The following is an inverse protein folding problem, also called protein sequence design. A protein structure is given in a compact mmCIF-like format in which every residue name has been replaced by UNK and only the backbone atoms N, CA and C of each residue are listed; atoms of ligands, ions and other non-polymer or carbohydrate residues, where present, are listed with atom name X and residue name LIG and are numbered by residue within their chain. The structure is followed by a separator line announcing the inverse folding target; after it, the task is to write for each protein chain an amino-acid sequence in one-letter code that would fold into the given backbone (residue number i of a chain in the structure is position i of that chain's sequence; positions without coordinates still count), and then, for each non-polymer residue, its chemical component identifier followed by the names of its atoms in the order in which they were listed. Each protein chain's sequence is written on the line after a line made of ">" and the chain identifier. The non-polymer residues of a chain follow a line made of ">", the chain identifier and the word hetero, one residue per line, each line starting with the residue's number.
data_IF_205993117720
#
_entry.id   IF_205993117720
#
_cell.length_a   1.000
_cell.length_b   1.000
_cell.length_c   1.000
_cell.angle_alpha   90.00
_cell.angle_beta   90.00
_cell.angle_gamma   90.00
#
_symmetry.space_group_name_H-M   'P 1'
#
loop_
_entity.id
_entity.type
_entity.pdbx_description
1 polymer ?
#
# COMPACT_ATOMS: atom_id res chain seq x y z
N UNK A 1 -28.52 27.27 54.24
CA UNK A 1 -28.15 26.04 52.72
C UNK A 1 -27.78 26.27 51.84
N UNK A 2 -26.82 25.90 51.37
CA UNK A 2 -26.01 25.93 50.80
C UNK A 2 -26.71 24.96 49.48
N UNK A 3 -27.85 24.61 48.44
CA UNK A 3 -27.41 23.83 47.14
C UNK A 3 -26.56 24.07 46.29
N UNK A 4 -25.60 23.16 46.43
CA UNK A 4 -24.33 22.73 45.57
C UNK A 4 -25.26 21.88 44.07
N UNK A 5 -25.46 22.96 42.89
CA UNK A 5 -25.79 22.41 41.56
C UNK A 5 -24.20 22.12 40.72
N UNK A 6 -24.22 20.63 41.15
CA UNK A 6 -23.30 19.92 39.82
C UNK A 6 -23.96 19.66 38.82
N UNK A 7 -22.95 20.83 38.00
CA UNK A 7 -23.41 20.65 36.28
C UNK A 7 -22.06 19.71 35.94
N UNK A 8 -22.65 18.57 36.00
CA UNK A 8 -22.30 16.94 34.95
C UNK A 8 -21.92 17.56 33.64
N UNK A 9 -20.94 18.29 33.77
CA UNK A 9 -20.68 18.59 31.72
C UNK A 9 -20.38 17.08 31.56
N UNK A 10 -21.30 16.67 30.91
CA UNK A 10 -20.97 15.45 29.81
C UNK A 10 -20.35 15.77 28.50
N UNK A 11 -19.19 15.17 28.14
CA UNK A 11 -18.25 16.32 27.20
C UNK A 11 -18.83 14.68 26.20
N UNK A 12 -19.99 14.84 25.36
CA UNK A 12 -20.15 13.70 24.12
C UNK A 12 -19.14 14.06 23.03
N UNK A 13 -18.30 13.00 23.23
CA UNK A 13 -17.37 12.84 22.45
C UNK A 13 -17.80 12.13 20.89
N UNK A 14 -18.47 13.16 20.07
CA UNK A 14 -19.33 13.30 19.20
C UNK A 14 -18.10 12.27 18.18
N UNK A 15 -18.23 10.87 18.64
CA UNK A 15 -17.17 10.40 17.06
C UNK A 15 -17.83 10.12 16.04
N UNK A 16 -17.65 11.32 15.49
CA UNK A 16 -18.30 11.32 13.77
C UNK A 16 -17.88 9.97 13.24
N UNK A 17 -18.76 9.62 12.39
CA UNK A 17 -18.10 8.32 11.98
C UNK A 17 -16.91 9.02 10.63
N UNK A 18 -16.09 8.18 10.56
CA UNK A 18 -15.32 8.54 9.77
C UNK A 18 -15.81 8.56 7.80
N UNK A 19 -16.11 9.25 7.21
CA UNK A 19 -16.51 9.18 5.72
C UNK A 19 -15.77 7.83 5.00
N UNK A 20 -16.12 7.05 4.70
CA UNK A 20 -15.51 5.83 3.55
C UNK A 20 -14.27 6.90 2.35
N UNK A 21 -14.89 8.09 2.26
CA UNK A 21 -13.60 9.11 1.52
C UNK A 21 -12.18 9.61 2.13
N UNK A 22 -12.47 9.80 3.91
CA UNK A 22 -11.62 10.14 4.04
C UNK A 22 -11.07 8.45 4.65
N UNK A 23 -11.84 7.71 5.00
CA UNK A 23 -10.92 6.47 4.95
C UNK A 23 -9.86 6.25 3.62
N UNK A 24 -10.65 6.12 2.84
CA UNK A 24 -9.87 6.18 1.48
C UNK A 24 -8.57 6.81 1.04
N UNK A 25 -8.60 8.27 1.59
CA UNK A 25 -7.56 9.52 1.90
C UNK A 25 -6.69 8.73 2.63
N UNK A 26 -6.65 8.35 3.92
CA UNK A 26 -6.12 8.02 4.85
C UNK A 26 -5.45 6.55 4.54
N UNK A 27 -5.76 5.78 3.81
CA UNK A 27 -5.25 4.95 3.51
C UNK A 27 -4.08 4.87 2.21
N UNK A 28 -4.49 6.08 1.23
CA UNK A 28 -3.88 5.91 0.45
C UNK A 28 -2.72 7.19 0.87
N UNK A 29 -2.72 8.01 1.58
CA UNK A 29 -1.81 8.76 1.78
C UNK A 29 -0.64 7.77 3.05
N UNK A 30 -1.49 7.10 3.64
CA UNK A 30 -0.67 6.22 4.54
C UNK A 30 0.43 5.06 3.68
N UNK A 31 -0.42 4.35 2.40
CA UNK A 31 0.53 3.82 1.54
C UNK A 31 1.40 4.57 0.79
N UNK A 32 1.66 6.02 0.42
CA UNK A 32 2.16 6.86 -0.25
C UNK A 32 3.01 6.98 0.51
N UNK A 33 3.20 7.65 2.04
CA UNK A 33 4.43 7.68 2.78
C UNK A 33 5.32 6.64 3.22
N UNK A 34 4.35 5.64 3.04
CA UNK A 34 5.51 4.28 3.28
C UNK A 34 6.34 3.92 2.21
N UNK A 35 5.39 3.82 1.05
CA UNK A 35 6.59 3.46 -0.05
C UNK A 35 7.39 4.92 0.18
N UNK A 36 7.65 5.75 -0.16
CA UNK A 36 8.55 6.74 0.16
C UNK A 36 9.59 6.94 1.14
N UNK A 37 8.84 6.08 2.14
CA UNK A 37 9.90 6.04 3.45
C UNK A 37 10.89 4.90 3.22
N UNK A 38 10.61 3.77 2.16
CA UNK A 38 11.10 2.35 2.10
C UNK A 38 12.31 2.68 1.04
N UNK A 39 11.76 3.66 0.00
CA UNK A 39 12.40 4.20 -1.17
C UNK A 39 13.88 4.70 -0.36
N UNK A 40 13.42 5.55 0.68
CA UNK A 40 14.70 6.46 0.94
C UNK A 40 15.77 5.17 1.64
N UNK A 41 15.14 4.37 2.79
CA UNK A 41 15.33 3.31 3.42
C UNK A 41 16.12 2.72 2.80
N UNK A 42 15.94 2.11 1.58
CA UNK A 42 16.72 1.15 0.39
C UNK A 42 18.07 2.06 0.02
N UNK A 43 17.89 3.36 0.12
CA UNK A 43 19.12 3.93 -0.87
C UNK A 43 20.12 4.49 -0.12
N UNK A 44 19.69 4.23 1.56
CA UNK A 44 20.50 4.78 2.36
C UNK A 44 20.88 3.61 3.21
N UNK A 45 20.20 2.06 3.64
CA UNK A 45 20.50 1.31 3.90
C UNK A 45 21.64 0.48 3.07
N UNK A 46 21.54 0.43 1.61
CA UNK A 46 22.09 -0.24 0.67
C UNK A 46 21.13 -1.65 0.82
N UNK A 47 20.13 -1.95 1.22
CA UNK A 47 19.46 -3.11 1.21
C UNK A 47 18.22 -2.98 0.03
N UNK A 48 17.79 -4.22 -0.39
CA UNK A 48 16.38 -4.55 -1.25
C UNK A 48 15.22 -4.39 -0.81
N UNK A 49 14.38 -4.21 -0.73
CA UNK A 49 12.64 -4.01 -0.14
C UNK A 49 12.02 -4.20 -1.28
N UNK A 50 10.60 -4.97 -0.99
CA UNK A 50 9.60 -5.21 -1.67
C UNK A 50 8.12 -4.58 -1.29
N UNK A 51 7.29 -4.49 -2.08
CA UNK A 51 5.74 -4.52 -1.68
C UNK A 51 4.94 -5.52 -1.90
N UNK A 52 4.57 -6.24 -1.61
CA UNK A 52 3.69 -7.34 -2.19
C UNK A 52 2.18 -6.85 -1.70
N UNK A 53 0.96 -7.73 -2.61
CA UNK A 53 -0.29 -6.37 -2.98
C UNK A 53 -1.14 -7.61 -2.49
N UNK A 54 -1.86 -8.10 -1.60
CA UNK A 54 -2.81 -8.91 -1.46
C UNK A 54 -4.38 -7.95 -1.57
N UNK A 55 -4.84 -7.69 -3.13
CA UNK A 55 -6.16 -7.84 -3.63
C UNK A 55 -7.50 -8.21 -2.66
N UNK A 56 -7.26 -9.89 -2.61
CA UNK A 56 -8.03 -10.27 -1.79
C UNK A 56 -8.67 -9.99 0.00
N UNK A 57 -7.30 -10.26 0.08
CA UNK A 57 -7.49 -9.35 1.89
C UNK A 57 -7.22 -8.07 2.06
N UNK A 58 -7.33 -7.37 0.54
CA UNK A 58 -7.28 -5.76 1.26
C UNK A 58 -5.79 -5.47 1.94
N UNK A 59 -4.56 -5.67 1.58
CA UNK A 59 -3.12 -5.83 2.51
C UNK A 59 -2.53 -5.50 1.87
N UNK A 60 -1.40 -4.10 2.10
CA UNK A 60 -0.09 -4.27 1.66
C UNK A 60 0.68 -4.93 2.15
N UNK A 61 1.80 -5.63 2.03
CA UNK A 61 2.55 -6.36 2.92
C UNK A 61 4.26 -5.74 2.89
N UNK A 62 4.72 -5.12 3.35
CA UNK A 62 6.03 -4.85 2.65
C UNK A 62 7.15 -5.72 3.19
N UNK A 63 8.54 -6.25 2.60
CA UNK A 63 9.60 -7.10 2.79
C UNK A 63 10.69 -6.84 2.62
N UNK A 64 11.78 -7.21 3.43
CA UNK A 64 13.13 -6.91 3.01
C UNK A 64 13.57 -8.43 2.60
N UNK A 65 14.59 -7.97 1.72
CA UNK A 65 15.69 -9.01 1.07
C UNK A 65 17.05 -9.57 1.93
N UNK A 66 16.91 -10.73 2.29
CA UNK A 66 18.21 -10.90 3.65
C UNK A 66 18.60 -12.04 3.01
N UNK A 67 19.64 -12.64 3.50
CA UNK A 67 20.48 -13.60 3.13
C UNK A 67 20.02 -14.87 2.89
N UNK A 68 18.78 -15.61 3.57
CA UNK A 68 18.26 -16.59 3.29
C UNK A 68 16.49 -16.22 2.65
N UNK A 69 16.48 -15.03 1.79
CA UNK A 69 15.46 -15.09 0.99
C UNK A 69 14.61 -13.68 1.71
N UNK A 70 13.34 -13.77 1.29
CA UNK A 70 12.11 -12.28 1.48
C UNK A 70 12.00 -12.58 2.71
N UNK A 71 11.87 -11.63 3.63
CA UNK A 71 11.38 -11.81 4.78
C UNK A 71 10.15 -10.73 5.41
N UNK A 72 9.42 -10.90 6.27
CA UNK A 72 8.59 -9.57 6.69
C UNK A 72 9.31 -8.42 6.97
N UNK A 73 9.04 -7.47 6.66
CA UNK A 73 9.80 -5.85 6.86
C UNK A 73 9.56 -5.95 8.47
N UNK A 74 10.04 -6.09 9.84
CA UNK A 74 9.79 -6.00 11.25
C UNK A 74 10.35 -4.33 11.36
N UNK A 75 10.76 -3.23 11.03
CA UNK A 75 10.69 -2.14 11.79
C UNK A 75 9.57 -1.66 12.13
N UNK A 76 9.75 -1.17 12.79
CA UNK A 76 8.39 0.11 13.65
C UNK A 76 8.19 0.80 13.58
N UNK A 77 8.76 1.76 12.54
CA UNK A 77 8.97 2.50 11.75
C UNK A 77 7.80 2.67 10.80
N UNK A 78 7.97 1.67 9.94
CA UNK A 78 7.15 1.33 9.01
C UNK A 78 5.99 0.62 8.87
N UNK A 79 6.18 -0.02 9.86
CA UNK A 79 4.78 -1.26 10.16
C UNK A 79 5.30 -2.07 8.91
N UNK A 80 4.62 -3.62 9.15
CA UNK A 80 5.10 -4.76 8.43
C UNK A 80 3.66 -4.72 7.27
N UNK A 81 2.63 -4.42 7.95
CA UNK A 81 1.64 -4.40 6.92
C UNK A 81 0.85 -2.71 7.21
N UNK A 82 -0.37 -3.24 5.73
CA UNK A 82 -1.09 -1.58 5.63
C UNK A 82 -2.08 -2.67 5.37
N UNK A 83 -3.29 -3.10 6.37
CA UNK A 83 -4.21 -3.81 6.17
C UNK A 83 -5.50 -2.14 5.90
N UNK A 84 -6.56 -3.21 4.53
CA UNK A 84 -7.43 -1.18 4.78
C UNK A 84 -8.92 -2.03 5.14
N UNK A 85 -9.51 -1.16 5.44
CA UNK A 85 -11.10 -1.20 5.68
C UNK A 85 -11.47 -2.26 4.39
N UNK A 86 -12.29 -3.14 4.97
CA UNK A 86 -14.03 -3.77 4.10
C UNK A 86 -14.41 -2.83 3.02
N UNK A 87 -14.65 -1.70 3.41
CA UNK A 87 -15.37 -0.66 2.89
C UNK A 87 -14.72 -0.21 1.23
N UNK A 88 -13.23 -0.71 1.58
CA UNK A 88 -12.10 0.09 -0.06
C UNK A 88 -11.82 -1.09 -0.60
N UNK A 89 -11.55 -0.82 -2.13
CA UNK A 89 -11.16 -2.01 -3.29
C UNK A 89 -9.96 -1.40 -3.48
N UNK A 90 -8.95 -1.88 -3.55
CA UNK A 90 -7.41 -1.87 -4.07
C UNK A 90 -7.61 -2.35 -6.05
N UNK A 91 -7.33 -1.39 -7.00
CA UNK A 91 -6.80 -1.68 -8.19
C UNK A 91 -5.62 -1.60 -8.02
N UNK A 92 -4.66 -2.52 -7.99
CA UNK A 92 -3.35 -2.54 -8.36
C UNK A 92 -2.95 -3.02 -10.23
N UNK A 93 -1.86 -2.03 -10.56
CA UNK A 93 -1.19 -2.45 -11.91
C UNK A 93 0.31 -2.50 -12.08
N UNK A 94 0.33 -3.25 -12.58
CA UNK A 94 2.23 -3.07 -12.53
C UNK A 94 2.41 -2.32 -14.49
N UNK A 95 3.43 -1.65 -13.85
CA UNK A 95 3.75 -0.49 -15.26
C UNK A 95 3.30 0.65 -15.17
N UNK A 96 3.83 1.70 -16.34
CA UNK A 96 3.81 2.65 -16.18
C UNK A 96 2.37 2.70 -17.42
N UNK A 97 1.86 4.00 -17.65
CA UNK A 97 0.73 4.02 -18.46
C UNK A 97 0.67 3.62 -20.00
N UNK A 98 1.92 2.74 -20.00
CA UNK A 98 1.91 1.83 -21.30
C UNK A 98 1.72 0.58 -21.46
N UNK A 99 1.16 0.10 -20.31
CA UNK A 99 0.87 -1.46 -19.91
C UNK A 99 -0.73 -1.47 -20.39
N UNK A 100 -1.49 -0.78 -20.72
CA UNK A 100 -3.07 -1.06 -20.79
C UNK A 100 -3.93 -2.01 -21.56
N UNK A 101 -4.27 -2.82 -20.83
CA UNK A 101 -5.41 -4.07 -20.88
C UNK A 101 -5.29 -4.23 -21.87
N UNK A 102 -4.73 -5.87 -21.87
CA UNK A 102 -5.05 -7.04 -22.50
C UNK A 102 -4.30 -7.78 -22.72
N UNK A 103 -2.86 -7.97 -22.62
CA UNK A 103 -2.18 -9.11 -22.77
C UNK A 103 -1.76 -9.70 -21.00
N UNK A 104 -2.54 -10.32 -20.16
CA UNK A 104 -2.13 -10.95 -19.47
C UNK A 104 -1.53 -12.18 -20.29
N UNK A 105 -0.45 -12.28 -20.68
CA UNK A 105 0.15 -13.03 -21.16
C UNK A 105 1.21 -14.14 -20.57
N UNK A 106 1.40 -13.54 -19.39
CA UNK A 106 1.81 -14.41 -18.17
C UNK A 106 1.21 -14.26 -17.07
N UNK A 107 0.07 -14.75 -17.29
CA UNK A 107 -0.72 -15.60 -15.72
C UNK A 107 0.78 -16.14 -15.16
N UNK A 108 1.57 -16.05 -14.17
CA UNK A 108 2.51 -16.72 -13.37
C UNK A 108 1.47 -18.23 -12.43
N UNK A 109 0.72 -19.25 -13.35
CA UNK A 109 0.47 -20.25 -12.65
C UNK A 109 2.02 -20.89 -12.18
N UNK A 110 1.70 -21.38 -10.94
CA UNK A 110 2.98 -21.17 -10.43
C UNK A 110 3.42 -23.10 -11.02
N UNK A 111 4.66 -22.51 -11.76
CA UNK A 111 5.02 -23.58 -12.42
C UNK A 111 6.09 -24.04 -11.62
N UNK A 112 6.18 -24.31 -10.25
CA UNK A 112 6.90 -24.72 -9.22
C UNK A 112 5.89 -25.07 -8.13
N UNK A 113 5.70 -26.16 -8.26
CA UNK A 113 5.20 -27.03 -6.77
C UNK A 113 5.50 -26.52 -5.62
N UNK A 114 4.62 -25.82 -4.83
CA UNK A 114 4.32 -25.42 -3.66
C UNK A 114 4.93 -26.00 -2.59
N UNK A 115 5.28 -27.63 -2.65
CA UNK A 115 5.77 -28.58 -2.15
C UNK A 115 7.23 -28.54 -1.67
N UNK A 116 7.69 -27.85 -2.84
CA UNK A 116 9.30 -28.24 -2.89
C UNK A 116 9.71 -26.96 -2.04
N UNK A 117 9.18 -25.87 -1.11
CA UNK A 117 9.85 -24.98 -0.71
C UNK A 117 8.85 -25.25 0.81
N UNK A 118 8.80 -26.02 1.07
CA UNK A 118 7.98 -26.37 2.68
C UNK A 118 8.94 -26.79 3.82
N UNK A 119 10.79 -26.31 3.73
CA UNK A 119 11.22 -26.39 4.74
C UNK A 119 11.94 -24.74 4.89
N UNK A 120 11.71 -24.10 4.32
CA UNK A 120 11.75 -22.75 5.22
C UNK A 120 10.89 -21.37 4.57
N UNK A 121 10.66 -20.97 5.95
CA UNK A 121 9.20 -20.13 5.61
C UNK A 121 9.72 -19.03 5.05
N UNK A 122 10.28 -18.60 3.67
CA UNK A 122 10.74 -17.91 2.84
C UNK A 122 9.22 -17.39 2.19
N UNK A 123 9.43 -16.20 2.38
CA UNK A 123 8.00 -15.23 1.81
C UNK A 123 8.07 -15.19 0.03
N UNK A 124 7.41 -15.87 -0.75
CA UNK A 124 7.49 -15.41 -1.92
C UNK A 124 7.62 -14.54 -2.52
N UNK A 125 8.59 -14.18 -3.86
CA UNK A 125 9.10 -12.54 -4.01
C UNK A 125 8.06 -11.81 -4.50
N UNK A 126 8.51 -10.87 -3.93
CA UNK A 126 7.50 -9.21 -4.32
C UNK A 126 6.82 -8.93 -5.70
N UNK A 127 5.70 -8.64 -5.58
CA UNK A 127 5.13 -8.22 -7.52
C UNK A 127 6.33 -6.42 -7.39
N UNK A 128 6.26 -5.92 -6.54
CA UNK A 128 6.96 -4.57 -6.88
C UNK A 128 8.71 -4.71 -6.05
N UNK A 129 9.44 -4.46 -6.93
CA UNK A 129 10.79 -4.37 -5.85
C UNK A 129 11.40 -2.89 -5.92
N UNK A 130 11.64 -2.67 -4.45
CA UNK A 130 11.97 -1.56 -4.49
C UNK A 130 13.89 -1.45 -3.77
N UNK A 131 14.58 -0.86 -5.28
CA UNK A 131 15.66 -1.50 -4.90
C UNK A 131 16.58 -0.08 -4.12
N UNK A 132 17.74 -1.17 -3.62
CA UNK A 132 18.83 0.22 -3.05
C UNK A 132 19.94 1.11 -3.82
N UNK A 133 19.96 0.63 -5.48
CA UNK A 133 19.96 1.57 -6.26
C UNK A 133 18.93 2.88 -7.09
N UNK A 134 18.03 2.68 -6.30
CA UNK A 134 16.88 3.94 -6.06
C UNK A 134 15.87 3.54 -7.07
N UNK A 135 15.71 2.54 -8.06
CA UNK A 135 15.21 1.91 -8.62
C UNK A 135 13.71 1.16 -8.86
N UNK A 136 12.75 1.31 -8.90
CA UNK A 136 11.12 1.11 -7.97
C UNK A 136 10.73 0.04 -9.34
N UNK A 137 10.48 -1.43 -9.70
CA UNK A 137 9.25 -1.36 -10.34
C UNK A 137 8.15 -0.35 -10.49
N UNK A 138 7.86 0.05 -11.79
CA UNK A 138 6.99 0.70 -12.21
C UNK A 138 5.21 0.02 -11.55
N UNK A 139 4.60 1.08 -11.01
CA UNK A 139 3.20 0.56 -10.81
C UNK A 139 1.70 0.96 -10.65
N UNK A 140 1.07 1.32 -10.60
CA UNK A 140 -0.51 2.00 -10.18
C UNK A 140 -1.37 1.14 -9.16
N UNK A 141 -1.53 2.07 -8.17
CA UNK A 141 -2.01 1.46 -7.22
C UNK A 141 -3.43 2.52 -7.09
N UNK A 142 -4.65 2.10 -6.80
CA UNK A 142 -6.45 2.60 -6.72
C UNK A 142 -6.50 2.27 -5.41
N UNK A 143 -7.53 3.01 -4.89
CA UNK A 143 -7.90 3.34 -3.96
C UNK A 143 -8.97 3.82 -3.63
N UNK A 144 -9.90 3.42 -3.33
CA UNK A 144 -11.12 3.83 -3.15
C UNK A 144 -12.38 3.18 -2.74
N UNK A 145 -13.91 4.27 -2.46
CA UNK A 145 -14.95 3.35 -2.00
C UNK A 145 -15.56 2.15 -2.82
N UNK A 146 -15.73 0.93 -2.42
CA UNK A 146 -16.89 0.26 -2.91
C UNK A 146 -18.26 0.96 -3.60
N UNK A 147 -18.77 1.99 -3.01
CA UNK A 147 -19.92 2.51 -3.33
C UNK A 147 -19.84 3.27 -4.48
N UNK A 148 -18.09 4.34 -4.41
CA UNK A 148 -17.91 5.29 -5.34
C UNK A 148 -16.82 4.95 -5.80
N UNK A 149 -16.78 4.26 -7.31
CA UNK A 149 -15.70 3.93 -7.41
C UNK A 149 -15.08 5.35 -8.35
N UNK A 150 -15.29 6.21 -8.32
CA UNK A 150 -14.92 7.87 -9.05
C UNK A 150 -14.59 8.47 -7.64
N UNK A 151 -14.82 8.00 -6.91
CA UNK A 151 -14.07 9.12 -5.54
C UNK A 151 -12.81 8.52 -5.72
N UNK A 152 -11.66 8.06 -6.43
CA UNK A 152 -10.34 7.00 -6.41
C UNK A 152 -9.29 7.91 -6.26
N UNK A 153 -8.87 7.25 -5.18
CA UNK A 153 -7.12 7.87 -4.97
C UNK A 153 -6.06 7.31 -5.57
N UNK A 154 -5.25 7.54 -6.03
CA UNK A 154 -4.31 6.80 -7.06
C UNK A 154 -2.69 7.42 -6.80
N UNK A 155 -1.76 6.24 -6.20
CA UNK A 155 -0.76 6.44 -6.28
C UNK A 155 0.15 6.09 -7.63
N UNK A 156 0.90 6.75 -7.97
CA UNK A 156 2.13 6.33 -9.59
C UNK A 156 3.38 6.02 -9.16
N UNK A 157 3.97 5.43 -9.32
CA UNK A 157 5.31 5.03 -9.06
C UNK A 157 5.83 4.81 -10.21
N UNK A 158 7.20 5.37 -10.81
CA UNK A 158 7.97 5.53 -11.78
C UNK A 158 9.28 4.53 -11.37
N UNK A 159 9.53 4.01 -12.90
CA UNK A 159 11.25 3.13 -12.34
C UNK A 159 12.18 4.17 -11.60
N UNK A 160 12.49 5.45 -11.91
CA UNK A 160 13.00 6.22 -11.45
C UNK A 160 12.65 6.71 -9.68
N UNK A 161 11.98 6.32 -9.22
CA UNK A 161 11.35 5.67 -8.07
C UNK A 161 10.90 7.33 -7.66
N UNK A 162 10.28 8.31 -8.20
CA UNK A 162 9.29 9.35 -8.32
C UNK A 162 8.04 8.53 -8.21
N UNK A 163 7.27 9.13 -6.75
CA UNK A 163 6.34 8.85 -5.96
C UNK A 163 5.19 9.78 -6.24
N UNK A 164 4.18 9.77 -6.89
CA UNK A 164 3.38 10.74 -7.15
C UNK A 164 1.60 10.53 -6.22
N UNK A 165 0.63 11.14 -5.58
CA UNK A 165 -0.49 10.88 -5.11
C UNK A 165 -1.12 12.06 -5.55
N UNK A 166 -2.35 11.42 -6.39
CA UNK A 166 -3.43 12.09 -6.67
C UNK A 166 -4.74 11.78 -6.42
N UNK A 167 -5.06 12.96 -5.89
CA UNK A 167 -6.80 13.44 -5.66
C UNK A 167 -7.63 12.72 -6.37
N UNK A 168 -8.93 12.13 -6.24
CA UNK A 168 -9.96 11.84 -7.32
C UNK A 168 -10.73 12.84 -8.07
N UNK A 169 -10.62 12.76 -9.05
CA UNK A 169 -10.41 13.32 -10.92
C UNK A 169 -9.51 14.49 -10.80
N UNK A 170 -8.45 14.49 -10.37
CA UNK A 170 -6.99 14.70 -10.90
C UNK A 170 -6.58 14.12 -12.00
N UNK A 171 -6.39 14.78 -12.71
CA UNK A 171 -5.26 14.14 -14.53
C UNK A 171 -3.43 14.49 -13.89
N UNK A 172 -2.82 13.05 -14.56
CA UNK A 172 -1.59 13.33 -14.83
C UNK A 172 -1.57 14.30 -16.29
N UNK A 173 -0.60 15.33 -15.79
CA UNK A 173 -0.61 16.45 -16.85
C UNK A 173 0.28 16.19 -17.50
N UNK A 174 0.88 14.94 -17.80
CA UNK A 174 2.09 14.30 -18.75
C UNK A 174 1.65 13.00 -19.36
N UNK A 175 0.45 12.82 -19.82
CA UNK A 175 -0.46 12.37 -20.61
C UNK A 175 -0.38 12.85 -22.00
#
# INVERSE_FOLDING_TARGET
>A
MLVLISVSTVAVIATFPVSQKDEAKLAAQSLFQRIQLINEEAILSGRDFGLRVDDLNRAFLFVELSEDGWKKLEKRQFGSELQLPSELVIDFQLGGNAWVKDERMFDPEPLFDQEMFAEKKQLPPPQVYILSSGEVTPFVVSIHPKQSPTESWRIVVEENGQIRLFAPGEQDEKA
#
